data_IF_702429803555
#
_entry.id   IF_702429803555
#
_cell.length_a   1.000
_cell.length_b   1.000
_cell.length_c   1.000
_cell.angle_alpha   90.00
_cell.angle_beta   90.00
_cell.angle_gamma   90.00
#
_symmetry.space_group_name_H-M   'P 1'
#
loop_
_entity.id
_entity.type
_entity.pdbx_description
1 polymer ?
#
# COMPACT_ATOMS: atom_id res chain seq x y z
N UNK A 1 -6.73 12.55 6.94
CA UNK A 1 -7.21 12.85 5.39
C UNK A 1 -8.65 13.34 4.97
N UNK A 2 -8.87 14.46 4.55
CA UNK A 2 -9.74 14.56 4.30
C UNK A 2 -11.16 14.32 3.25
N UNK A 3 -10.75 13.33 2.29
CA UNK A 3 -11.18 12.71 1.43
C UNK A 3 -10.82 11.39 0.68
N UNK A 4 -11.25 10.38 1.26
CA UNK A 4 -11.20 9.13 0.37
C UNK A 4 -11.70 8.81 -0.80
N UNK A 5 -10.26 7.93 -2.03
CA UNK A 5 -11.08 7.61 -2.85
C UNK A 5 -11.22 6.12 -3.21
N UNK A 6 -11.61 5.24 -3.97
CA UNK A 6 -11.14 4.08 -4.27
C UNK A 6 -11.96 3.89 -5.62
N UNK A 7 -11.16 3.45 -6.98
CA UNK A 7 -11.20 3.17 -8.50
C UNK A 7 -10.48 2.25 -8.97
N UNK A 8 -11.47 2.03 -10.03
CA UNK A 8 -10.69 0.54 -10.80
C UNK A 8 -9.58 0.93 -11.56
N UNK A 9 -8.50 0.99 -11.64
CA UNK A 9 -7.57 0.98 -12.72
C UNK A 9 -7.86 0.68 -14.10
N UNK A 10 -8.65 -0.11 -14.40
CA UNK A 10 -9.28 -0.35 -15.96
C UNK A 10 -10.78 -0.44 -15.71
N UNK A 11 -11.46 -0.68 -16.90
CA UNK A 11 -12.86 -0.94 -17.24
C UNK A 11 -13.39 -2.93 -16.76
N UNK A 12 -11.64 -3.63 -17.00
CA UNK A 12 -11.64 -4.92 -16.69
C UNK A 12 -11.96 -5.47 -15.71
N UNK A 13 -11.32 -4.58 -14.49
CA UNK A 13 -11.13 -4.74 -12.77
C UNK A 13 -12.33 -4.66 -12.41
N UNK A 14 -12.76 -6.02 -11.94
CA UNK A 14 -13.89 -6.08 -11.22
C UNK A 14 -14.47 -5.60 -9.73
N UNK A 15 -13.46 -5.10 -9.33
CA UNK A 15 -13.57 -4.60 -8.09
C UNK A 15 -12.27 -3.14 -8.08
N UNK A 16 -12.85 -1.38 -7.62
CA UNK A 16 -11.50 -0.55 -6.78
C UNK A 16 -10.44 -1.37 -6.65
N UNK A 17 -9.49 -1.03 -7.17
CA UNK A 17 -7.90 -1.84 -6.66
C UNK A 17 -6.55 -0.61 -6.64
N UNK A 18 -7.19 0.80 -6.64
CA UNK A 18 -6.67 1.68 -6.32
C UNK A 18 -7.24 3.14 -5.48
N UNK A 19 -6.22 3.09 -4.30
CA UNK A 19 -7.25 3.79 -3.31
C UNK A 19 -6.18 5.17 -3.75
N UNK A 20 -7.03 6.20 -3.21
CA UNK A 20 -6.29 8.32 -2.83
C UNK A 20 -7.14 8.45 -1.34
N UNK A 21 -5.81 9.35 -0.99
CA UNK A 21 -6.25 9.82 -0.05
C UNK A 21 -5.79 11.52 -0.15
N UNK A 22 -6.97 11.74 -0.85
CA UNK A 22 -6.50 13.74 -0.51
C UNK A 22 -6.42 14.79 0.92
N UNK A 23 -4.95 15.45 1.01
CA UNK A 23 -4.69 15.59 1.97
C UNK A 23 -4.96 17.66 1.25
N UNK A 24 -5.73 18.62 2.07
CA UNK A 24 -5.64 19.95 1.89
C UNK A 24 -4.10 20.73 2.32
N UNK A 25 -2.93 19.77 2.33
CA UNK A 25 -1.35 20.45 2.57
C UNK A 25 -0.58 19.83 1.52
N UNK A 26 0.69 20.63 1.31
CA UNK A 26 1.38 19.98 0.61
C UNK A 26 2.66 19.78 1.65
N UNK A 27 3.12 18.67 2.23
CA UNK A 27 3.77 18.32 3.42
C UNK A 27 4.76 16.66 2.72
N UNK A 28 5.55 16.45 3.17
CA UNK A 28 6.57 15.41 3.14
C UNK A 28 6.55 15.09 4.48
N UNK A 29 7.09 13.39 5.26
CA UNK A 29 6.60 12.61 6.20
C UNK A 29 7.88 13.05 7.28
N UNK A 30 8.39 13.83 6.34
CA UNK A 30 9.72 14.01 7.48
C UNK A 30 8.99 15.71 8.46
N UNK A 31 7.78 16.22 7.73
CA UNK A 31 7.67 17.56 8.21
C UNK A 31 8.12 18.29 7.04
N UNK A 32 8.85 18.21 6.15
CA UNK A 32 9.52 19.40 5.60
C UNK A 32 8.14 19.77 4.34
N UNK A 33 7.88 20.99 3.67
CA UNK A 33 7.02 21.24 2.79
C UNK A 33 7.80 21.40 1.62
N UNK A 34 7.54 20.66 0.59
CA UNK A 34 7.80 20.74 -0.92
C UNK A 34 7.81 22.11 -1.40
N UNK A 35 7.45 22.76 -0.87
CA UNK A 35 7.83 24.07 -1.56
C UNK A 35 7.07 25.06 -1.00
N UNK A 36 7.09 26.52 -1.03
CA UNK A 36 6.80 27.92 -0.30
C UNK A 36 5.91 27.98 -0.31
N UNK A 37 4.59 28.39 0.29
CA UNK A 37 3.06 28.45 0.61
C UNK A 37 1.81 27.51 0.67
N UNK A 38 0.98 27.56 -0.15
CA UNK A 38 -0.25 26.83 0.07
C UNK A 38 -0.10 26.04 -1.24
N UNK A 39 -0.38 23.92 -0.86
CA UNK A 39 -0.62 23.60 -1.38
C UNK A 39 -1.54 22.31 -1.09
N UNK A 40 -1.94 21.06 -1.65
CA UNK A 40 -2.71 19.98 -1.50
C UNK A 40 -1.58 18.96 -2.46
N UNK A 41 -2.24 17.60 -1.60
CA UNK A 41 -1.81 16.52 -2.42
C UNK A 41 -2.55 15.21 -2.55
N UNK A 42 -2.41 14.51 -3.26
CA UNK A 42 -2.99 13.01 -3.42
C UNK A 42 -1.85 11.82 -3.13
N UNK A 43 -2.34 10.74 -1.95
CA UNK A 43 -1.41 9.79 -2.33
C UNK A 43 -2.16 9.00 -2.72
N UNK A 44 -1.43 8.38 -3.43
CA UNK A 44 -2.37 7.12 -4.45
C UNK A 44 -1.07 6.06 -4.25
N UNK A 45 -1.71 4.65 -4.17
CA UNK A 45 -1.37 3.39 -4.42
C UNK A 45 -2.47 2.46 -4.81
N UNK A 46 -1.79 1.37 -5.69
CA UNK A 46 -2.43 0.25 -5.86
C UNK A 46 -2.65 -0.43 -5.16
N UNK A 47 -3.79 -1.33 -4.33
CA UNK A 47 -4.03 -1.95 -3.20
C UNK A 47 -3.54 -3.21 -3.26
N UNK A 48 -3.28 -4.08 -4.03
CA UNK A 48 -3.00 -5.83 -4.20
C UNK A 48 -1.64 -5.86 -4.85
N UNK A 49 -0.56 -5.15 -4.70
CA UNK A 49 0.79 -5.51 -4.95
C UNK A 49 0.99 -7.15 -4.54
N UNK A 50 2.03 -7.56 -5.74
CA UNK A 50 2.39 -8.90 -5.62
C UNK A 50 3.83 -8.98 -5.71
N UNK A 51 4.54 -7.80 -5.00
CA UNK A 51 5.88 -7.80 -4.27
C UNK A 51 5.44 -8.75 -3.07
N UNK A 52 6.76 -9.47 -2.79
CA UNK A 52 6.71 -10.06 -1.55
C UNK A 52 7.76 -10.24 -0.92
N UNK A 53 8.06 -10.08 0.98
CA UNK A 53 8.99 -9.61 1.45
C UNK A 53 8.78 -10.98 2.20
N UNK A 54 9.68 -10.39 3.33
CA UNK A 54 9.70 -11.80 4.62
C UNK A 54 10.00 -10.74 5.95
N UNK A 55 9.73 -11.86 7.18
CA UNK A 55 10.57 -11.57 8.56
C UNK A 55 10.79 -12.85 8.85
N UNK A 56 12.39 -12.55 9.54
CA UNK A 56 12.86 -13.65 9.88
C UNK A 56 13.30 -13.45 11.40
N UNK A 57 13.28 -14.26 12.15
CA UNK A 57 14.10 -14.19 13.35
C UNK A 57 15.83 -15.08 12.77
N UNK A 58 16.99 -13.80 13.46
CA UNK A 58 17.99 -14.01 13.51
C UNK A 58 18.67 -14.47 14.86
N UNK A 59 18.48 -15.13 16.09
CA UNK A 59 18.71 -16.01 16.57
C UNK A 59 17.97 -16.34 18.00
N UNK A 60 17.96 -17.25 18.49
CA UNK A 60 17.59 -17.56 19.95
C UNK A 60 17.42 -16.69 20.86
N UNK A 61 18.13 -15.49 20.61
CA UNK A 61 17.59 -14.43 21.67
C UNK A 61 16.77 -13.41 21.33
N UNK A 62 15.28 -13.47 22.14
CA UNK A 62 14.16 -12.73 21.73
C UNK A 62 14.00 -11.13 22.20
N UNK A 63 15.04 -10.64 22.32
CA UNK A 63 15.42 -9.03 22.45
C UNK A 63 15.87 -8.67 20.73
N UNK A 64 16.57 -9.84 20.37
CA UNK A 64 17.31 -9.45 18.73
C UNK A 64 15.95 -8.93 17.80
N UNK A 65 16.00 -7.80 17.41
CA UNK A 65 14.91 -7.90 15.99
C UNK A 65 15.22 -8.20 15.03
N UNK A 66 14.16 -9.02 14.56
CA UNK A 66 14.26 -10.18 13.18
C UNK A 66 14.47 -9.00 12.56
N UNK A 67 15.03 -10.07 10.98
CA UNK A 67 14.90 -9.14 9.76
C UNK A 67 13.68 -9.24 9.14
N UNK A 68 13.47 -7.99 8.63
CA UNK A 68 11.98 -7.59 7.80
C UNK A 68 12.86 -6.70 6.67
N UNK A 69 12.41 -7.12 5.22
CA UNK A 69 12.70 -7.12 4.50
C UNK A 69 11.07 -7.69 3.50
N UNK A 70 10.68 -5.68 2.71
CA UNK A 70 9.10 -5.69 2.33
C UNK A 70 9.22 -5.90 0.90
N UNK A 71 10.87 -5.75 0.35
CA UNK A 71 11.14 -6.04 -0.74
C UNK A 71 9.77 -5.16 -1.96
N UNK A 72 9.55 -3.93 -1.77
CA UNK A 72 8.47 -3.27 -2.78
C UNK A 72 8.95 -3.60 -4.23
N UNK A 73 8.27 -3.01 -5.05
CA UNK A 73 8.04 -2.61 -6.20
C UNK A 73 9.39 -4.02 -6.78
N UNK A 74 9.33 -5.28 -6.77
CA UNK A 74 9.83 -6.09 -7.35
C UNK A 74 9.08 -7.56 -8.19
N UNK A 75 8.04 -7.13 -8.34
CA UNK A 75 7.50 -7.35 -9.15
C UNK A 75 6.79 -6.94 -10.75
N UNK A 76 6.97 -7.49 -11.33
CA UNK A 76 6.39 -6.78 -12.82
C UNK A 76 5.08 -6.17 -13.21
N UNK A 77 4.21 -6.24 -12.42
CA UNK A 77 3.19 -5.42 -12.88
C UNK A 77 3.04 -4.42 -11.33
N UNK A 78 4.45 -4.08 -10.46
CA UNK A 78 4.04 -3.45 -9.42
C UNK A 78 3.99 -1.84 -10.45
N UNK A 79 5.16 -1.59 -11.13
CA UNK A 79 5.51 -0.18 -11.56
C UNK A 79 4.55 0.25 -12.77
N UNK A 80 3.85 -0.76 -13.14
CA UNK A 80 2.49 -0.22 -14.49
C UNK A 80 0.92 -0.21 -13.39
N UNK A 81 1.28 -1.03 -12.39
CA UNK A 81 0.29 -0.53 -11.37
C UNK A 81 0.29 1.09 -11.34
N UNK A 82 1.47 1.46 -10.72
CA UNK A 82 1.34 2.99 -10.10
C UNK A 82 1.66 3.84 -10.92
N UNK A 83 2.12 3.42 -12.26
CA UNK A 83 1.71 4.54 -13.37
C UNK A 83 0.21 4.62 -13.98
N UNK A 84 -0.31 3.85 -13.71
CA UNK A 84 -2.00 3.83 -13.98
C UNK A 84 -2.03 4.87 -13.34
N UNK A 85 -2.16 4.75 -11.53
CA UNK A 85 -2.26 5.42 -10.42
C UNK A 85 -1.88 6.82 -10.52
N UNK A 86 -0.78 7.36 -11.05
CA UNK A 86 -0.79 8.62 -11.27
C UNK A 86 -1.12 9.37 -12.60
N UNK A 87 -1.07 8.39 -13.56
CA UNK A 87 -1.93 9.36 -14.44
C UNK A 87 -3.39 9.49 -14.15
N UNK A 88 -4.41 8.29 -13.53
CA UNK A 88 -5.63 8.87 -12.91
C UNK A 88 -5.68 10.04 -11.68
N UNK A 89 -4.29 10.02 -11.23
CA UNK A 89 -4.31 11.32 -10.24
C UNK A 89 -4.41 12.72 -10.69
N UNK A 90 -3.47 12.51 -12.20
CA UNK A 90 -3.44 13.59 -13.19
C UNK A 90 -4.86 14.15 -13.31
N UNK A 91 -5.52 12.86 -13.81
CA UNK A 91 -6.93 13.11 -14.10
C UNK A 91 -7.87 13.85 -13.24
N UNK A 92 -8.02 13.43 -12.32
CA UNK A 92 -8.74 13.71 -10.97
C UNK A 92 -8.32 15.36 -10.78
N UNK A 93 -6.96 15.73 -10.60
CA UNK A 93 -6.66 16.98 -10.12
C UNK A 93 -6.72 17.78 -11.46
N UNK A 94 -7.33 17.74 -12.63
CA UNK A 94 -7.27 18.54 -13.81
C UNK A 94 -8.79 18.87 -14.47
N UNK A 95 -9.59 18.18 -12.85
CA UNK A 95 -10.98 18.36 -13.25
C UNK A 95 -11.66 19.73 -12.59
N UNK A 96 -12.41 20.33 -13.78
CA UNK A 96 -12.96 21.72 -13.77
C UNK A 96 -13.07 21.87 -12.15
N UNK A 97 -13.24 21.36 -11.24
CA UNK A 97 -13.99 21.55 -10.31
C UNK A 97 -12.82 22.21 -9.42
N UNK A 98 -11.52 21.62 -9.47
CA UNK A 98 -10.25 21.81 -8.94
C UNK A 98 -8.96 23.22 -9.32
N UNK A 99 -9.85 23.60 -10.94
CA UNK A 99 -9.13 24.75 -11.70
C UNK A 99 -8.72 26.07 -10.51
N UNK A 100 -9.77 26.37 -9.75
CA UNK A 100 -9.43 27.61 -8.98
C UNK A 100 -8.85 27.62 -7.86
N UNK A 101 -8.50 26.50 -7.43
CA UNK A 101 -8.03 25.77 -6.26
C UNK A 101 -5.91 25.12 -6.41
N UNK A 102 -5.71 25.05 -7.99
CA UNK A 102 -5.07 24.49 -8.37
C UNK A 102 -3.80 25.81 -8.95
N UNK A 103 -2.33 24.96 -8.50
CA UNK A 103 -1.59 25.38 -9.07
C UNK A 103 -0.70 24.77 -10.08
N UNK A 104 1.11 25.03 -10.71
CA UNK A 104 1.21 23.99 -11.01
C UNK A 104 1.70 22.30 -10.18
N UNK A 105 2.18 21.73 -10.85
CA UNK A 105 2.27 20.03 -10.39
C UNK A 105 3.81 19.99 -9.78
N UNK A 106 3.82 19.70 -8.33
CA UNK A 106 5.38 20.07 -7.75
C UNK A 106 5.84 18.69 -7.87
N UNK A 107 5.16 17.68 -7.83
CA UNK A 107 5.93 16.10 -8.03
C UNK A 107 4.78 15.31 -8.51
N UNK A 108 5.28 14.53 -9.61
CA UNK A 108 6.61 14.49 -10.46
C UNK A 108 7.13 15.88 -11.05
N UNK A 109 6.35 16.39 -11.47
CA UNK A 109 6.09 17.54 -12.22
C UNK A 109 5.42 17.61 -13.96
N UNK A 110 5.18 18.58 -14.47
CA UNK A 110 3.83 17.97 -15.43
C UNK A 110 4.67 17.60 -16.55
N UNK A 111 5.94 17.57 -16.69
CA UNK A 111 7.28 17.33 -17.82
C UNK A 111 7.41 15.98 -17.72
N UNK A 112 6.94 15.84 -16.23
CA UNK A 112 7.32 13.82 -16.09
C UNK A 112 6.05 13.11 -16.74
N UNK A 113 6.30 12.96 -18.27
CA UNK A 113 5.26 12.41 -18.58
C UNK A 113 5.40 10.68 -19.26
N UNK A 114 6.25 10.39 -19.91
CA UNK A 114 7.26 9.38 -19.94
C UNK A 114 7.03 8.22 -18.66
N UNK A 115 6.98 6.98 -19.40
CA UNK A 115 6.81 5.33 -17.98
C UNK A 115 8.47 5.68 -17.77
N UNK A 116 9.52 6.07 -18.02
CA UNK A 116 10.81 5.69 -17.64
C UNK A 116 10.89 6.87 -16.60
N UNK A 117 10.26 8.35 -16.68
CA UNK A 117 10.54 9.31 -15.91
C UNK A 117 9.28 8.89 -14.54
N UNK A 118 8.21 8.53 -14.96
CA UNK A 118 7.46 8.05 -14.03
C UNK A 118 7.59 6.98 -12.88
N UNK A 119 8.48 6.11 -13.98
CA UNK A 119 9.02 4.96 -13.13
C UNK A 119 10.15 5.44 -12.39
N UNK A 120 11.01 6.04 -12.31
CA UNK A 120 12.37 7.01 -11.63
C UNK A 120 11.90 8.01 -10.49
N UNK A 121 10.64 8.20 -10.90
CA UNK A 121 9.58 9.34 -9.51
C UNK A 121 9.02 7.91 -8.51
N UNK A 122 8.67 7.10 -9.23
CA UNK A 122 7.85 5.88 -8.15
C UNK A 122 9.09 5.39 -7.59
N UNK A 123 10.57 5.29 -7.99
CA UNK A 123 11.20 4.11 -7.27
C UNK A 123 12.19 5.16 -6.03
N UNK A 124 12.16 6.62 -6.27
CA UNK A 124 12.66 7.38 -5.47
C UNK A 124 11.47 8.03 -4.45
N UNK A 125 10.13 7.86 -4.50
CA UNK A 125 9.30 8.58 -3.85
C UNK A 125 8.13 7.29 -3.38
N UNK A 126 8.22 6.39 -3.22
CA UNK A 126 7.19 4.94 -3.05
C UNK A 126 7.62 5.32 -1.61
N UNK A 127 6.57 4.77 -0.76
CA UNK A 127 7.19 4.62 0.53
C UNK A 127 5.67 3.79 0.83
N UNK A 128 5.53 3.11 2.09
CA UNK A 128 5.03 2.21 2.21
C UNK A 128 3.58 2.92 3.35
N UNK A 129 2.56 2.33 2.36
CA UNK A 129 1.03 2.77 3.60
C UNK A 129 0.71 2.10 4.98
N UNK A 130 2.04 1.20 5.55
CA UNK A 130 1.65 1.17 6.69
C UNK A 130 0.88 -0.28 6.65
N UNK A 131 0.54 -1.39 6.00
CA UNK A 131 -0.29 -2.05 5.65
C UNK A 131 -0.06 -3.50 5.33
N UNK A 132 1.59 -3.70 6.10
CA UNK A 132 1.62 -5.62 5.57
C UNK A 132 0.74 -6.52 6.44
N UNK A 133 1.14 -7.31 5.55
CA UNK A 133 0.43 -8.66 6.39
C UNK A 133 0.78 -10.26 5.70
N UNK A 134 0.20 -11.21 6.08
CA UNK A 134 0.27 -12.53 5.51
C UNK A 134 1.91 -13.33 5.84
N UNK A 135 2.50 -12.67 6.31
CA UNK A 135 3.78 -13.42 7.68
C UNK A 135 3.32 -15.18 7.74
N UNK A 136 1.81 -15.21 8.42
CA UNK A 136 1.61 -15.89 8.81
C UNK A 136 0.12 -16.64 8.41
N UNK A 137 -0.10 -16.80 6.81
CA UNK A 137 -1.23 -16.51 6.70
C UNK A 137 -1.84 -18.09 6.48
N UNK A 138 -3.13 -17.38 6.88
CA UNK A 138 -4.38 -18.69 6.98
C UNK A 138 -4.62 -19.28 5.83
N UNK A 139 -4.88 -20.68 5.81
CA UNK A 139 -5.34 -21.42 4.61
C UNK A 139 -5.40 -22.97 5.32
N UNK A 140 -5.95 -23.75 4.16
CA UNK A 140 -6.07 -25.09 4.73
C UNK A 140 -5.05 -26.08 5.60
N UNK A 141 -5.66 -27.00 6.19
CA UNK A 141 -4.44 -27.42 6.84
C UNK A 141 -3.46 -28.38 6.09
N UNK A 142 -3.40 -28.77 4.97
CA UNK A 142 -2.91 -29.51 4.23
C UNK A 142 -1.98 -28.57 3.36
N UNK A 143 -1.98 -26.95 3.15
CA UNK A 143 -1.13 -26.22 2.14
C UNK A 143 -0.04 -26.07 3.67
N UNK A 144 1.22 -25.99 2.93
CA UNK A 144 2.30 -26.24 3.82
C UNK A 144 2.72 -24.88 3.60
N UNK A 145 2.32 -23.17 2.81
CA UNK A 145 2.56 -22.34 2.61
C UNK A 145 1.66 -21.48 3.34
N UNK A 146 0.61 -22.55 4.34
CA UNK A 146 -0.04 -21.68 5.67
C UNK A 146 0.06 -21.78 6.86
N UNK A 147 0.38 -20.74 8.04
CA UNK A 147 0.78 -20.77 9.10
C UNK A 147 -0.40 -21.34 10.32
N UNK A 148 -1.82 -21.07 9.86
CA UNK A 148 -3.26 -20.93 10.62
C UNK A 148 -3.84 -21.43 9.85
N UNK A 149 -5.00 -22.37 11.02
CA UNK A 149 -5.77 -22.86 9.98
C UNK A 149 -6.97 -21.59 9.64
N UNK A 150 -8.26 -22.01 8.97
CA UNK A 150 -9.45 -21.49 9.05
C UNK A 150 -10.33 -20.75 10.18
N UNK A 151 -9.78 -21.46 11.70
CA UNK A 151 -10.14 -21.08 12.80
C UNK A 151 -9.27 -19.77 13.86
N UNK A 152 -8.27 -19.84 12.78
CA UNK A 152 -6.97 -18.66 13.61
C UNK A 152 -5.98 -19.60 13.90
N UNK A 153 -6.40 -21.11 14.55
CA UNK A 153 -5.36 -21.73 15.21
C UNK A 153 -3.99 -22.24 14.54
N UNK A 154 -2.67 -22.08 15.33
CA UNK A 154 -1.43 -22.19 14.89
C UNK A 154 -1.43 -23.59 14.81
N UNK A 155 -0.74 -24.10 12.98
CA UNK A 155 -0.55 -25.79 13.05
C UNK A 155 0.58 -26.34 13.66
N UNK A 156 0.53 -27.48 13.84
CA UNK A 156 1.08 -28.08 14.62
C UNK A 156 1.75 -27.80 16.16
N UNK A 157 0.74 -26.76 16.94
CA UNK A 157 0.94 -26.45 18.31
C UNK A 157 -0.36 -26.51 19.03
N UNK A 158 -0.60 -26.87 20.40
CA UNK A 158 -1.68 -26.86 20.94
C UNK A 158 -1.62 -25.35 21.26
N UNK A 159 -3.09 -25.13 21.49
CA UNK A 159 -3.49 -23.68 22.23
C UNK A 159 -3.01 -22.70 21.93
N UNK A 160 -2.74 -22.49 20.93
CA UNK A 160 -2.25 -21.30 20.05
C UNK A 160 -2.91 -20.80 19.06
N UNK A 161 -3.14 -19.46 18.77
CA UNK A 161 -4.05 -18.59 18.01
C UNK A 161 -3.13 -17.11 17.65
N UNK A 162 -3.46 -17.34 16.58
CA UNK A 162 -3.10 -15.60 15.66
C UNK A 162 -4.14 -14.89 15.39
N UNK A 163 -3.91 -14.02 15.70
CA UNK A 163 -5.64 -12.83 15.19
C UNK A 163 -5.28 -11.52 15.10
N UNK A 164 -4.25 -11.47 14.16
CA UNK A 164 -3.57 -10.09 13.35
C UNK A 164 -3.56 -9.77 11.66
N UNK A 165 -3.49 -8.91 11.30
CA UNK A 165 -3.27 -8.90 9.84
C UNK A 165 -1.62 -9.76 9.22
N UNK A 166 -1.37 -10.85 10.53
CA UNK A 166 0.04 -11.48 9.37
C UNK A 166 -0.91 -12.77 9.18
N UNK A 167 -2.20 -12.90 9.46
CA UNK A 167 -2.91 -13.90 8.83
C UNK A 167 -3.25 -14.09 7.32
N UNK A 168 -3.90 -12.81 7.04
CA UNK A 168 -4.48 -12.49 5.88
C UNK A 168 -3.69 -12.78 4.52
N UNK A 169 -3.85 -13.77 3.72
CA UNK A 169 -3.20 -13.88 2.31
C UNK A 169 -2.80 -13.10 1.31
N UNK A 170 -3.60 -12.16 1.38
CA UNK A 170 -3.07 -10.87 0.76
C UNK A 170 -4.21 -9.61 1.59
N UNK A 171 -3.77 -8.47 0.68
CA UNK A 171 -4.39 -6.88 1.42
C UNK A 171 -5.81 -7.14 1.34
N UNK A 172 -6.83 -7.02 1.91
CA UNK A 172 -7.79 -6.73 1.59
C UNK A 172 -8.76 -6.00 1.10
N UNK A 173 -8.22 -5.33 0.24
CA UNK A 173 -8.64 -4.20 -0.80
C UNK A 173 -8.72 -3.45 -0.19
N UNK A 174 -8.17 -2.67 0.76
CA UNK A 174 -7.87 -1.21 1.78
C UNK A 174 -7.09 -1.18 3.16
N UNK A 175 -7.00 -0.51 3.99
CA UNK A 175 -6.49 -0.34 5.23
C UNK A 175 -6.82 -1.11 6.03
N UNK A 176 -5.61 -2.28 6.43
CA UNK A 176 -5.79 -3.17 7.49
C UNK A 176 -6.30 -3.50 9.11
N UNK A 177 -6.80 -1.79 9.38
CA UNK A 177 -6.96 -2.01 10.90
C UNK A 177 -8.30 -2.36 10.87
N UNK A 178 -9.49 -2.28 10.39
CA UNK A 178 -10.81 -2.34 10.30
C UNK A 178 -11.11 -4.04 10.39
N UNK A 179 -10.15 -4.88 9.32
CA UNK A 179 -10.27 -6.36 9.36
C UNK A 179 -9.00 -6.74 10.50
N UNK A 180 -8.44 -6.26 11.30
CA UNK A 180 -7.35 -7.03 11.91
C UNK A 180 -8.63 -6.32 13.38
N UNK A 181 -9.05 -5.33 13.69
CA UNK A 181 -9.62 -5.62 14.78
C UNK A 181 -10.95 -6.69 14.82
N UNK A 182 -11.69 -6.62 13.75
CA UNK A 182 -12.51 -7.72 13.17
C UNK A 182 -12.11 -9.24 13.22
N UNK A 183 -10.94 -9.44 12.89
CA UNK A 183 -9.80 -10.75 13.25
C UNK A 183 -9.90 -11.01 14.59
N UNK A 184 -9.65 -10.00 15.67
CA UNK A 184 -9.20 -9.92 17.06
C UNK A 184 -10.46 -10.46 17.89
N UNK A 185 -11.89 -9.89 17.72
CA UNK A 185 -13.01 -10.37 18.05
C UNK A 185 -13.43 -11.76 18.37
#
# INVERSE_FOLDING_TARGET
FETLGFIRSDKNVSYPDIQFHFLPVAIRYDGTAPSEGHGFQLHVGPMRSESRGYVRIQSSNPLQAPTIKFNYMSHENDFPNFRKALRLSREILNQKALEPFKGPEIQPGDEVTSDEGLDEFIKNNCESAYHPCGTCKIGQKEDPSTVVENNCKVKGVSNLYLADSSIFPRITNGNLNAPSIMTGE
#
